data_IF_398944287227
#
_entry.id   IF_398944287227
#
_cell.length_a   1.000
_cell.length_b   1.000
_cell.length_c   1.000
_cell.angle_alpha   90.00
_cell.angle_beta   90.00
_cell.angle_gamma   90.00
#
_symmetry.space_group_name_H-M   'P 1'
#
loop_
_entity.id
_entity.type
_entity.pdbx_description
1 polymer ?
#
# COMPACT_ATOMS: atom_id res chain seq x y z
N UNK A 1 -11.06 -27.84 -30.66
CA UNK A 1 -11.32 -28.06 -28.82
C UNK A 1 -10.71 -26.21 -28.29
N UNK A 2 -11.78 -25.49 -27.65
CA UNK A 2 -11.28 -24.75 -27.12
C UNK A 2 -10.36 -24.47 -26.10
N UNK A 3 -9.16 -23.96 -26.67
CA UNK A 3 -7.72 -23.69 -25.37
C UNK A 3 -8.49 -22.97 -23.98
N UNK A 4 -8.38 -23.39 -23.20
CA UNK A 4 -9.10 -22.81 -21.90
C UNK A 4 -7.87 -21.42 -22.06
N UNK A 5 -7.71 -20.43 -21.40
CA UNK A 5 -6.52 -19.26 -21.77
C UNK A 5 -5.96 -19.70 -20.31
N UNK A 6 -4.78 -19.52 -20.64
CA UNK A 6 -3.16 -19.89 -19.72
C UNK A 6 -3.41 -18.14 -18.62
N UNK A 7 -3.81 -18.12 -17.66
CA UNK A 7 -3.46 -16.74 -17.17
C UNK A 7 -1.77 -16.64 -16.74
N UNK A 8 -1.31 -15.42 -17.22
CA UNK A 8 -0.02 -15.06 -16.86
C UNK A 8 0.31 -14.42 -15.55
N UNK A 9 1.15 -15.00 -15.02
CA UNK A 9 1.69 -14.48 -13.66
C UNK A 9 1.67 -12.89 -13.51
N UNK A 10 1.73 -11.90 -14.75
CA UNK A 10 1.66 -10.42 -14.98
C UNK A 10 0.15 -10.47 -14.90
N UNK A 11 -0.91 -11.37 -15.93
CA UNK A 11 -2.56 -11.18 -15.41
C UNK A 11 -2.50 -11.09 -13.99
N UNK A 12 -1.84 -12.54 -13.18
CA UNK A 12 -2.75 -12.52 -12.06
C UNK A 12 -2.21 -11.26 -11.00
N UNK A 13 -0.95 -10.92 -10.74
CA UNK A 13 -0.78 -9.96 -10.11
C UNK A 13 -1.18 -8.73 -10.45
N UNK A 14 -1.67 -8.65 -11.56
CA UNK A 14 -2.30 -7.43 -11.97
C UNK A 14 -4.07 -7.62 -11.27
N UNK A 15 -4.57 -8.56 -11.66
CA UNK A 15 -5.92 -8.90 -10.74
C UNK A 15 -6.16 -8.96 -9.57
N UNK A 16 -5.07 -9.16 -8.60
CA UNK A 16 -4.93 -9.42 -7.20
C UNK A 16 -5.05 -8.09 -7.12
N UNK A 17 -3.88 -7.41 -7.55
CA UNK A 17 -3.49 -5.93 -7.05
C UNK A 17 -4.90 -4.84 -7.21
N UNK A 18 -5.37 -4.94 -8.05
CA UNK A 18 -6.83 -3.88 -8.51
C UNK A 18 -7.56 -4.48 -7.48
N UNK A 19 -7.99 -5.87 -7.20
CA UNK A 19 -8.79 -6.39 -6.30
C UNK A 19 -8.73 -5.71 -4.91
N UNK A 20 -7.33 -5.45 -4.53
CA UNK A 20 -7.18 -4.89 -3.31
C UNK A 20 -7.39 -3.40 -3.21
N UNK A 21 -6.75 -2.68 -4.44
CA UNK A 21 -6.90 -1.42 -4.44
C UNK A 21 -8.47 -1.23 -4.25
N UNK A 22 -9.72 -1.57 -4.93
CA UNK A 22 -10.71 -1.89 -5.18
C UNK A 22 -11.38 -1.97 -4.02
N UNK A 23 -11.05 -2.55 -2.67
CA UNK A 23 -11.50 -3.32 -1.53
C UNK A 23 -10.63 -2.53 -0.67
N UNK A 24 -10.09 -2.08 -1.15
CA UNK A 24 -9.62 -0.68 0.12
C UNK A 24 -9.98 0.96 0.23
N UNK A 25 -10.49 1.08 -1.24
CA UNK A 25 -10.85 1.94 -1.23
C UNK A 25 -12.38 2.90 -0.96
N UNK A 26 -12.88 1.12 -1.21
CA UNK A 26 -14.77 0.95 -0.62
C UNK A 26 -14.73 0.68 0.40
N UNK A 27 -13.26 0.10 1.31
CA UNK A 27 -13.82 0.07 2.76
C UNK A 27 -13.35 1.48 2.72
N UNK A 28 -12.61 2.62 2.49
CA UNK A 28 -12.76 3.55 3.07
C UNK A 28 -13.89 4.76 2.47
N UNK A 29 -14.48 4.60 1.75
CA UNK A 29 -15.37 5.12 1.04
C UNK A 29 -16.29 6.19 2.11
N UNK A 30 -16.33 5.53 3.34
CA UNK A 30 -17.63 6.29 3.88
C UNK A 30 -16.23 7.13 5.62
N UNK A 31 -15.34 6.78 5.19
CA UNK A 31 -14.53 6.98 5.94
C UNK A 31 -14.43 8.46 6.23
N UNK A 32 -14.70 9.53 7.21
CA UNK A 32 -14.11 11.29 7.49
C UNK A 32 -13.09 11.46 7.80
N UNK A 33 -12.53 12.54 7.47
CA UNK A 33 -11.48 13.10 8.18
C UNK A 33 -11.10 12.97 9.46
N UNK A 34 -12.48 13.21 10.48
CA UNK A 34 -12.43 12.84 12.15
C UNK A 34 -12.41 11.93 12.13
N UNK A 35 -12.99 10.51 11.90
CA UNK A 35 -13.05 9.42 12.15
C UNK A 35 -11.85 9.14 11.81
N UNK A 36 -10.90 9.19 10.51
CA UNK A 36 -9.06 8.93 9.84
C UNK A 36 -8.47 9.43 11.10
N UNK A 37 -8.74 10.21 11.88
CA UNK A 37 -7.75 10.93 12.93
C UNK A 37 -7.96 10.54 14.36
N UNK A 38 -8.74 10.10 14.40
CA UNK A 38 -9.52 9.72 15.90
C UNK A 38 -8.49 8.47 16.19
N UNK A 39 -8.25 8.65 17.77
CA UNK A 39 -7.33 7.86 18.25
C UNK A 39 -8.26 6.12 18.27
N UNK A 40 -7.54 4.78 17.89
CA UNK A 40 -8.08 4.19 17.82
C UNK A 40 -7.60 3.31 19.40
N UNK A 41 -8.71 2.74 19.64
CA UNK A 41 -9.18 2.06 20.84
C UNK A 41 -7.43 1.17 21.55
N UNK A 42 -6.94 1.05 22.60
CA UNK A 42 -6.11 0.35 22.98
C UNK A 42 -4.64 0.91 22.19
N UNK A 43 -3.87 -0.25 21.84
CA UNK A 43 -2.61 0.09 21.01
C UNK A 43 -2.87 0.15 19.38
N UNK A 44 -3.74 -0.25 18.92
CA UNK A 44 -4.59 -0.37 17.20
C UNK A 44 -4.24 1.32 16.73
N UNK A 45 -3.82 1.25 15.41
CA UNK A 45 -3.51 2.52 14.89
C UNK A 45 -4.34 2.75 14.55
N UNK A 46 -4.70 4.55 14.26
CA UNK A 46 -5.55 5.60 13.68
C UNK A 46 -5.72 4.89 12.12
N UNK A 47 -7.55 4.58 11.97
CA UNK A 47 -7.50 4.60 10.26
C UNK A 47 -7.07 5.30 9.44
N UNK A 48 -6.67 6.43 9.31
CA UNK A 48 -5.83 7.68 8.37
C UNK A 48 -4.43 7.25 8.17
N UNK A 49 -3.64 6.32 9.70
CA UNK A 49 -2.31 6.38 9.29
C UNK A 49 -2.29 4.95 8.85
N UNK A 50 -3.06 3.81 9.13
CA UNK A 50 -3.56 2.67 8.47
C UNK A 50 -2.82 3.04 6.81
N UNK A 51 -4.10 3.74 6.54
CA UNK A 51 -4.45 4.07 5.15
C UNK A 51 -3.48 4.85 3.99
N UNK A 52 -2.68 5.80 4.78
CA UNK A 52 -1.59 6.40 4.53
C UNK A 52 -0.70 5.38 4.61
N UNK A 53 -0.29 4.81 5.67
CA UNK A 53 1.03 3.23 5.61
C UNK A 53 0.66 2.99 4.37
N UNK A 54 -0.55 2.51 4.02
CA UNK A 54 -0.72 1.44 2.94
C UNK A 54 -0.19 2.04 1.44
N UNK A 55 -0.99 3.03 0.95
CA UNK A 55 -0.18 3.85 0.30
C UNK A 55 1.13 4.24 0.08
N UNK A 56 1.68 4.57 1.10
CA UNK A 56 3.16 5.28 0.97
C UNK A 56 4.23 4.29 1.08
N UNK A 57 4.20 2.73 2.01
CA UNK A 57 4.59 1.75 1.74
C UNK A 57 4.62 1.26 0.20
N UNK A 58 3.70 0.88 -0.41
CA UNK A 58 3.11 0.50 -2.16
C UNK A 58 4.29 1.45 -2.91
N UNK A 59 3.97 2.69 -2.75
CA UNK A 59 5.11 3.63 -3.30
C UNK A 59 6.60 3.48 -3.18
N UNK A 60 6.66 3.13 -1.96
CA UNK A 60 7.76 2.90 -1.73
C UNK A 60 8.84 1.85 -2.18
N UNK A 61 8.39 0.41 -1.94
CA UNK A 61 8.07 -0.47 -2.46
C UNK A 61 8.57 -0.53 -4.10
N UNK A 62 7.39 -0.75 -4.61
CA UNK A 62 7.36 -0.55 -5.85
C UNK A 62 8.60 0.50 -6.63
N UNK A 63 8.24 1.32 -6.45
CA UNK A 63 9.31 2.53 -7.42
C UNK A 63 10.83 2.66 -6.33
N UNK A 64 11.22 2.32 -5.01
CA UNK A 64 11.97 2.42 -4.43
C UNK A 64 12.79 0.96 -4.57
N UNK A 65 12.29 0.00 -4.75
CA UNK A 65 12.91 -1.74 -4.15
C UNK A 65 12.86 -2.07 -5.44
N UNK A 66 11.61 -2.62 -6.69
CA UNK A 66 11.61 -3.11 -7.45
C UNK A 66 11.69 -2.40 -8.79
N UNK A 67 11.69 -1.03 -8.59
CA UNK A 67 12.38 -0.11 -10.40
C UNK A 67 13.41 0.41 -9.59
N UNK A 68 13.99 0.64 -8.48
CA UNK A 68 15.10 1.44 -8.23
C UNK A 68 15.38 2.85 -8.47
N UNK A 69 13.42 3.61 -8.40
CA UNK A 69 13.93 5.11 -8.50
C UNK A 69 13.34 5.21 -7.65
N UNK A 70 13.50 7.12 -7.48
CA UNK A 70 12.63 7.85 -6.12
C UNK A 70 11.70 7.81 -6.01
N UNK A 71 11.01 7.06 -5.01
CA UNK A 71 9.73 7.13 -4.54
C UNK A 71 8.99 8.71 -5.23
N UNK A 72 7.61 8.76 -5.24
CA UNK A 72 6.63 9.61 -5.79
C UNK A 72 6.45 10.62 -4.78
N UNK A 73 6.40 9.89 -3.34
CA UNK A 73 6.76 11.21 -2.05
C UNK A 73 7.84 11.73 -2.24
N UNK A 74 9.50 11.32 -2.56
CA UNK A 74 10.43 12.06 -2.37
C UNK A 74 10.64 12.93 -3.81
N UNK A 75 9.97 12.61 -4.65
CA UNK A 75 9.86 13.43 -6.52
C UNK A 75 8.19 14.38 -6.18
N UNK A 76 7.91 14.39 -6.99
CA UNK A 76 6.64 14.79 -7.82
C UNK A 76 5.52 15.17 -6.45
N UNK A 77 5.69 14.17 -5.61
CA UNK A 77 4.46 14.22 -4.24
C UNK A 77 5.79 14.72 -3.00
N UNK A 78 6.34 15.20 -3.19
CA UNK A 78 6.94 15.23 -1.78
C UNK A 78 5.92 16.58 -1.27
N UNK A 79 5.77 16.60 -0.02
CA UNK A 79 4.80 17.26 0.97
C UNK A 79 3.42 17.20 0.46
N UNK A 80 2.79 16.65 0.12
CA UNK A 80 1.44 16.03 -0.61
C UNK A 80 1.34 15.11 -0.51
N UNK A 81 1.32 14.01 0.09
CA UNK A 81 1.26 12.73 0.09
C UNK A 81 -0.20 12.86 1.34
N UNK A 82 -0.40 13.78 1.62
CA UNK A 82 -1.76 13.74 2.53
C UNK A 82 -1.79 13.83 4.15
N UNK A 83 -0.69 12.94 4.54
CA UNK A 83 0.26 12.87 5.63
C UNK A 83 1.03 14.12 6.28
N UNK A 84 0.66 14.48 7.38
CA UNK A 84 1.62 15.74 7.59
C UNK A 84 2.75 15.87 8.59
N UNK A 85 3.32 14.58 8.23
CA UNK A 85 4.70 13.74 8.18
C UNK A 85 5.25 12.88 7.52
N UNK A 86 6.40 12.96 7.03
CA UNK A 86 6.99 11.72 6.36
C UNK A 86 6.84 10.06 7.03
N UNK A 87 6.52 9.14 6.13
CA UNK A 87 6.32 7.84 7.19
C UNK A 87 7.95 7.46 7.72
N UNK A 88 8.55 6.86 8.77
CA UNK A 88 9.44 6.65 8.70
C UNK A 88 9.86 5.00 7.89
N UNK A 89 11.08 5.38 6.98
CA UNK A 89 11.18 3.74 6.12
C UNK A 89 12.74 4.04 5.84
N UNK A 90 12.66 2.53 6.49
CA UNK A 90 14.24 1.73 6.28
C UNK A 90 15.10 2.49 5.28
N UNK A 91 16.26 2.90 5.45
CA UNK A 91 17.21 3.36 4.60
C UNK A 91 16.89 4.46 3.92
N UNK A 92 15.70 5.14 4.16
CA UNK A 92 15.19 6.50 3.38
C UNK A 92 14.80 7.65 4.01
N UNK A 93 14.03 7.62 5.59
CA UNK A 93 13.28 8.44 6.56
C UNK A 93 13.92 7.56 7.63
N UNK A 94 13.99 8.77 8.73
CA UNK A 94 14.72 8.04 10.21
C UNK A 94 13.19 7.71 10.62
N UNK A 95 13.14 7.50 12.12
CA UNK A 95 12.26 7.71 12.76
C UNK A 95 11.45 5.87 13.20
N UNK A 96 10.47 6.73 14.15
CA UNK A 96 9.61 5.49 14.88
C UNK A 96 8.06 5.16 14.37
N UNK A 97 7.82 3.56 13.97
CA UNK A 97 6.81 4.11 12.76
C UNK A 97 5.84 3.59 14.24
N UNK A 98 5.62 3.22 15.54
CA UNK A 98 4.83 3.12 16.22
C UNK A 98 4.29 5.00 16.66
N UNK A 99 5.16 5.35 16.86
CA UNK A 99 5.06 6.77 17.19
C UNK A 99 4.32 7.65 15.95
N UNK A 100 5.30 7.56 15.00
CA UNK A 100 3.96 7.95 13.43
C UNK A 100 2.42 7.10 13.70
N UNK A 101 2.51 6.30 13.63
CA UNK A 101 1.27 5.92 13.15
C UNK A 101 0.22 6.64 14.86
N UNK A 102 0.77 7.20 15.93
CA UNK A 102 -0.30 7.73 17.09
C UNK A 102 -0.06 9.13 16.68
N UNK A 103 0.38 9.63 16.17
CA UNK A 103 1.16 11.24 15.64
C UNK A 103 0.69 11.86 14.75
N UNK A 104 0.57 11.22 13.05
CA UNK A 104 0.52 11.87 12.09
C UNK A 104 -1.19 11.88 12.05
N UNK A 105 -1.36 12.80 11.24
CA UNK A 105 -2.55 14.01 10.97
C UNK A 105 -2.67 13.25 9.37
N UNK A 106 -4.19 12.55 8.56
CA UNK A 106 -4.22 12.50 7.24
C UNK A 106 -5.19 13.50 6.80
N UNK A 107 -5.11 14.08 5.73
CA UNK A 107 -6.07 14.94 4.75
C UNK A 107 -6.36 13.53 4.16
N UNK A 108 -7.38 13.35 4.00
CA UNK A 108 -8.23 12.15 3.37
C UNK A 108 -8.33 12.20 1.86
N UNK A 109 -8.84 13.75 1.58
CA UNK A 109 -8.76 14.31 -0.07
C UNK A 109 -7.20 14.05 -0.77
N UNK A 110 -6.62 14.41 0.22
CA UNK A 110 -4.91 14.70 -0.38
C UNK A 110 -4.52 13.15 -0.56
N UNK A 111 -4.52 12.43 0.44
CA UNK A 111 -4.31 10.90 0.46
C UNK A 111 -4.43 10.41 -0.50
N UNK A 112 -5.64 10.59 -0.97
CA UNK A 112 -6.71 9.72 -1.87
C UNK A 112 -6.36 10.14 -3.35
N UNK A 113 -5.69 11.61 -3.71
CA UNK A 113 -5.14 12.44 -5.20
C UNK A 113 -3.74 11.14 -5.21
N UNK A 114 -3.09 10.91 -4.27
CA UNK A 114 -1.71 11.08 -4.02
C UNK A 114 -2.35 9.02 -4.31
N UNK A 115 -2.76 8.55 -4.02
CA UNK A 115 -3.20 6.91 -3.88
C UNK A 115 -3.27 6.56 -5.32
N UNK A 116 -4.27 7.59 -5.81
CA UNK A 116 -4.50 7.19 -7.12
C UNK A 116 -2.94 7.43 -8.27
N UNK A 117 -2.25 8.48 -7.92
CA UNK A 117 -1.24 8.43 -8.64
C UNK A 117 -0.53 6.64 -8.27
N UNK A 118 -0.29 6.67 -7.05
CA UNK A 118 0.65 5.78 -6.57
C UNK A 118 0.22 4.27 -7.42
N UNK A 119 -1.43 3.79 -7.63
CA UNK A 119 -1.91 3.00 -7.70
C UNK A 119 -1.52 2.62 -9.74
N UNK A 120 -2.08 3.76 -10.22
CA UNK A 120 -1.47 4.43 -11.56
C UNK A 120 0.07 3.78 -12.14
N UNK A 121 0.47 3.97 -11.49
CA UNK A 121 2.39 3.97 -11.16
C UNK A 121 2.48 2.45 -11.05
N UNK A 122 2.05 2.09 -9.97
CA UNK A 122 2.32 0.53 -9.83
C UNK A 122 1.88 -0.72 -11.12
N UNK A 123 0.93 0.04 -11.46
CA UNK A 123 -0.39 -0.82 -12.72
C UNK A 123 0.56 -1.10 -13.69
N UNK A 124 0.74 0.24 -14.30
CA UNK A 124 2.20 0.64 -14.94
C UNK A 124 2.89 0.03 -15.41
N UNK A 125 3.43 -0.60 -13.93
CA UNK A 125 5.00 -1.58 -13.77
C UNK A 125 4.63 -2.46 -13.90
N UNK A 126 3.38 -3.42 -13.33
CA UNK A 126 3.01 -4.68 -13.97
C UNK A 126 2.67 -4.91 -14.98
N UNK A 127 1.87 -4.09 -15.98
CA UNK A 127 2.04 -4.28 -17.56
C UNK A 127 2.43 -3.74 -18.53
N UNK A 128 3.83 -3.37 -17.91
CA UNK A 128 4.85 -3.14 -18.58
C UNK A 128 6.09 -5.02 -18.03
N UNK A 129 5.89 -5.34 -17.42
CA UNK A 129 6.99 -6.20 -16.63
C UNK A 129 6.66 -7.91 -17.88
N UNK A 130 8.22 -7.93 -18.21
CA UNK A 130 8.11 -8.82 -18.91
C UNK A 130 8.43 -10.14 -18.29
N UNK A 131 8.97 -11.39 -19.15
CA UNK A 131 9.69 -12.27 -18.31
C UNK A 131 10.69 -11.94 -17.88
N UNK A 132 11.75 -11.48 -18.57
CA UNK A 132 13.08 -11.12 -17.85
C UNK A 132 12.64 -10.46 -16.63
N UNK A 133 11.93 -9.10 -16.60
CA UNK A 133 11.11 -8.32 -15.17
C UNK A 133 10.64 -9.49 -14.15
N UNK A 134 9.87 -10.42 -14.50
CA UNK A 134 9.31 -11.35 -13.04
C UNK A 134 10.11 -12.45 -12.90
N UNK A 135 11.14 -12.31 -13.98
CA UNK A 135 12.13 -13.86 -13.58
C UNK A 135 13.34 -13.70 -12.56
N UNK A 136 12.92 -11.83 -12.01
CA UNK A 136 13.99 -11.13 -11.04
C UNK A 136 13.50 -11.46 -9.71
N UNK A 137 14.73 -11.94 -9.23
CA UNK A 137 15.07 -12.01 -7.62
C UNK A 137 15.38 -10.76 -6.66
N UNK A 138 14.92 -10.18 -5.87
CA UNK A 138 14.88 -9.32 -5.12
C UNK A 138 15.56 -9.39 -3.54
N UNK A 139 16.55 -8.55 -2.99
CA UNK A 139 17.24 -8.77 -1.85
C UNK A 139 16.08 -8.26 -0.83
N UNK A 140 15.72 -9.22 -0.06
CA UNK A 140 15.05 -9.12 1.30
C UNK A 140 15.79 -8.86 2.75
N UNK A 141 17.11 -8.88 2.30
CA UNK A 141 18.08 -9.47 3.33
C UNK A 141 18.39 -8.22 4.47
N UNK A 142 17.95 -7.17 4.31
CA UNK A 142 18.07 -6.17 5.57
C UNK A 142 16.32 -6.59 6.33
N UNK A 143 15.61 -7.27 5.72
CA UNK A 143 14.28 -7.77 6.85
C UNK A 143 14.12 -9.10 6.91
N UNK A 144 15.68 -9.75 6.76
CA UNK A 144 15.89 -11.36 7.10
C UNK A 144 15.04 -12.15 6.21
N UNK A 145 14.86 -11.83 5.17
CA UNK A 145 14.34 -12.51 4.15
C UNK A 145 14.85 -13.13 2.87
N UNK A 146 16.18 -12.65 3.36
CA UNK A 146 17.08 -13.29 1.91
C UNK A 146 16.53 -12.78 0.93
N UNK A 147 17.00 -13.40 -0.64
CA UNK A 147 16.38 -13.20 -1.87
C UNK A 147 14.92 -14.00 -2.18
N UNK A 148 14.15 -12.91 -2.55
CA UNK A 148 12.70 -13.51 -3.22
C UNK A 148 12.64 -13.72 -4.68
N UNK A 149 12.11 -14.14 -5.04
CA UNK A 149 11.54 -14.27 -6.37
C UNK A 149 10.47 -12.49 -6.44
N UNK A 150 10.49 -12.03 -7.70
CA UNK A 150 9.68 -10.64 -7.92
C UNK A 150 7.83 -11.20 -7.65
N UNK A 151 7.35 -12.08 -8.04
CA UNK A 151 6.13 -12.08 -8.13
C UNK A 151 5.82 -12.01 -6.54
N UNK A 152 6.68 -13.47 -5.84
CA UNK A 152 6.37 -13.41 -4.42
C UNK A 152 6.32 -12.45 -3.77
N UNK A 153 7.86 -11.91 -4.05
CA UNK A 153 8.06 -10.32 -3.59
C UNK A 153 6.35 -8.99 -3.86
N UNK A 154 6.09 -9.14 -4.27
CA UNK A 154 5.07 -8.34 -5.08
C UNK A 154 3.60 -8.68 -4.75
N UNK A 155 3.30 -10.16 -4.85
CA UNK A 155 2.30 -10.69 -3.98
C UNK A 155 2.34 -10.13 -2.35
N UNK A 156 3.28 -10.74 -1.32
CA UNK A 156 3.08 -10.71 0.02
C UNK A 156 3.26 -9.20 0.20
N UNK A 157 3.93 -8.40 0.21
CA UNK A 157 4.67 -7.14 0.74
C UNK A 157 4.03 -6.10 -0.60
N UNK A 158 3.59 -5.90 -1.49
CA UNK A 158 2.55 -4.92 -2.15
C UNK A 158 0.79 -5.55 -1.82
N UNK A 159 0.59 -6.35 -2.81
CA UNK A 159 -1.01 -6.83 -2.48
C UNK A 159 -1.24 -7.72 -1.04
N UNK A 160 -0.63 -8.58 -0.81
CA UNK A 160 -0.73 -9.04 0.75
C UNK A 160 -0.75 -8.00 1.90
N UNK A 161 0.15 -7.10 1.52
CA UNK A 161 0.19 -6.00 2.61
C UNK A 161 -1.36 -4.82 2.61
N UNK A 162 -1.59 -4.37 1.15
CA UNK A 162 -2.37 -3.83 1.03
C UNK A 162 -3.88 -4.80 1.76
N UNK A 163 -3.93 -5.70 1.78
CA UNK A 163 -5.18 -6.59 2.06
C UNK A 163 -4.88 -6.88 4.01
N UNK A 164 -3.80 -6.76 4.40
CA UNK A 164 -3.72 -6.56 5.63
C UNK A 164 -3.94 -5.28 6.06
N UNK A 165 -3.44 -4.16 6.04
CA UNK A 165 -4.42 -2.87 6.38
C UNK A 165 -5.19 -3.18 6.05
N UNK A 166 -6.01 -3.36 4.98
CA UNK A 166 -7.64 -2.88 4.75
C UNK A 166 -8.22 -3.90 6.25
N UNK A 167 -7.92 -4.84 6.25
CA UNK A 167 -8.37 -5.87 7.13
C UNK A 167 -8.38 -4.98 8.88
N UNK A 168 -7.31 -4.80 8.82
CA UNK A 168 -6.84 -3.47 10.61
C UNK A 168 -7.79 -2.20 10.30
N UNK A 169 -8.38 -1.73 8.89
CA UNK A 169 -9.17 -0.39 8.79
C UNK A 169 -10.23 -1.20 9.28
N UNK A 170 -11.26 -2.17 8.94
CA UNK A 170 -12.40 -2.55 8.86
C UNK A 170 -12.48 -3.40 10.17
N UNK A 171 -11.80 -3.58 10.67
CA UNK A 171 -11.78 -3.88 12.02
C UNK A 171 -12.13 -3.03 13.06
N UNK A 172 -11.06 -1.65 12.68
CA UNK A 172 -11.50 -0.36 13.20
C UNK A 172 -12.39 0.26 13.20
N UNK A 173 -13.40 0.19 11.84
CA UNK A 173 -15.01 0.67 11.54
C UNK A 173 -15.54 0.12 12.09
N UNK A 174 -15.49 -1.39 12.37
CA UNK A 174 -16.61 -2.00 13.34
C UNK A 174 -16.34 -1.80 14.73
N UNK A 175 -15.24 -1.31 15.15
CA UNK A 175 -15.07 -0.88 16.82
C UNK A 175 -16.00 0.37 16.68
N UNK A 176 -15.92 1.05 15.49
CA UNK A 176 -16.44 2.32 15.44
C UNK A 176 -18.04 2.70 15.28
N UNK A 177 -18.37 1.29 15.47
CA UNK A 177 -20.30 1.57 14.54
C UNK A 177 -20.24 1.55 13.31
N UNK A 178 -19.69 1.33 12.59
CA UNK A 178 -19.46 1.25 10.96
C UNK A 178 -19.46 0.32 10.49
N UNK A 179 -20.08 -0.20 9.08
CA UNK A 179 -19.65 -1.48 8.48
C UNK A 179 -18.66 -1.52 8.38
N UNK A 180 -17.40 -2.59 8.51
CA UNK A 180 -16.16 -2.61 8.03
C UNK A 180 -15.86 -2.90 6.23
N UNK A 181 -16.24 -4.16 6.23
CA UNK A 181 -15.52 -4.30 4.83
C UNK A 181 -17.28 -3.99 3.73
N UNK A 182 -17.08 -3.20 2.40
CA UNK A 182 -18.03 -2.79 1.53
C UNK A 182 -18.59 -4.01 1.28
N UNK A 183 -18.97 -4.90 1.29
CA UNK A 183 -19.43 -6.14 1.09
C UNK A 183 -20.35 -7.19 2.27
#
# INVERSE_FOLDING_TARGET
MATTPVITVAQLLREALDNAHQTLEATMADVTDELANRPAPGNASPIGSCYAHAVIAEDGIVNGLLKGQAPLFAGSWAGRTGADKPMPMPGMVEGDMGEWYKTVKVDLAACREYARAVYMDTEAFIVSADDDTLGRTIDMSFVGLGQLPLPVMFSVFVTGHLNNLCGEISALKGASGLKGYPF
#
